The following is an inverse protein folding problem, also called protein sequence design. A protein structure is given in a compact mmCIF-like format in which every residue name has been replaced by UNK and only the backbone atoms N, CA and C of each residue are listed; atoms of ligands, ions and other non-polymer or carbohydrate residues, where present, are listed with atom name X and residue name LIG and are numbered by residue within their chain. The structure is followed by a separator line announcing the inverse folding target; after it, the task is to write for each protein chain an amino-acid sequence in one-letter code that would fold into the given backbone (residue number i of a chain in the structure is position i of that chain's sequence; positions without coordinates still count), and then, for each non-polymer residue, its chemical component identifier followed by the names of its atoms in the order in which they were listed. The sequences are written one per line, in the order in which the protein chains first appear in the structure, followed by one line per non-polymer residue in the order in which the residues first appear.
data_IF_291910147764
#
_entry.id   IF_291910147764
#
_cell.length_a   1.000
_cell.length_b   1.000
_cell.length_c   1.000
_cell.angle_alpha   90.00
_cell.angle_beta   90.00
_cell.angle_gamma   90.00
#
_symmetry.space_group_name_H-M   'P 1'
#
loop_
_entity.id
_entity.type
_entity.pdbx_description
1 polymer ?
#
# COMPACT_ATOMS: atom_id res chain seq x y z
N UNK A 1 38.38 64.32 29.09
CA UNK A 1 37.90 64.61 27.65
C UNK A 1 38.03 62.83 27.09
N UNK A 2 38.97 61.78 27.78
CA UNK A 2 39.15 60.47 27.51
C UNK A 2 37.51 59.84 27.65
N UNK A 3 36.24 60.40 28.32
CA UNK A 3 34.97 59.99 28.25
C UNK A 3 34.23 60.36 26.83
N UNK A 4 34.14 61.18 26.11
CA UNK A 4 33.53 60.98 24.57
C UNK A 4 34.00 59.92 23.57
N UNK A 5 35.54 59.47 24.11
CA UNK A 5 35.90 58.10 23.34
C UNK A 5 35.17 57.57 23.01
N UNK A 6 34.95 57.17 24.53
CA UNK A 6 34.17 55.67 25.15
C UNK A 6 32.80 55.87 24.60
N UNK A 7 31.89 57.02 24.69
CA UNK A 7 30.46 57.15 24.44
C UNK A 7 30.30 56.92 23.05
N UNK A 8 31.45 57.53 21.97
CA UNK A 8 31.59 57.46 20.63
C UNK A 8 31.85 55.95 19.94
N UNK A 9 32.40 54.75 20.40
CA UNK A 9 32.86 53.89 20.32
C UNK A 9 31.56 53.07 20.46
N UNK A 10 30.72 52.75 21.71
CA UNK A 10 29.36 52.61 22.13
C UNK A 10 28.16 52.69 21.44
N UNK A 11 28.16 53.93 20.73
CA UNK A 11 27.61 54.45 19.56
C UNK A 11 27.28 53.80 18.61
N UNK A 12 28.96 53.67 18.18
CA UNK A 12 29.47 52.76 16.50
C UNK A 12 28.99 51.42 16.78
N UNK A 13 29.32 50.70 18.02
CA UNK A 13 28.85 49.50 18.19
C UNK A 13 27.43 49.28 18.46
N UNK A 14 26.34 50.02 19.02
CA UNK A 14 25.14 50.21 18.57
C UNK A 14 24.59 49.94 17.28
N UNK A 15 25.20 50.96 16.45
CA UNK A 15 24.72 51.48 15.32
C UNK A 15 25.14 49.92 14.25
N UNK A 16 26.00 49.67 14.33
CA UNK A 16 26.82 48.51 13.63
C UNK A 16 26.01 47.39 13.75
N UNK A 17 25.15 46.69 15.07
CA UNK A 17 24.67 45.49 16.11
C UNK A 17 23.34 45.87 15.28
N UNK A 18 22.61 47.16 15.74
CA UNK A 18 21.37 47.36 14.84
C UNK A 18 21.74 46.78 13.52
N UNK A 19 22.80 47.35 12.41
CA UNK A 19 22.40 46.84 10.90
C UNK A 19 22.94 45.66 10.41
N UNK A 20 23.71 45.08 11.80
CA UNK A 20 23.49 43.36 11.07
C UNK A 20 22.13 42.86 11.55
N UNK A 21 21.70 43.09 12.74
CA UNK A 21 20.58 42.76 12.57
C UNK A 21 19.29 42.85 11.81
N UNK A 22 19.27 44.35 10.88
CA UNK A 22 18.43 44.70 10.02
C UNK A 22 18.92 43.46 8.60
N UNK A 23 20.12 43.60 8.57
CA UNK A 23 20.32 42.32 7.35
C UNK A 23 20.56 41.38 7.67
N UNK A 24 19.94 40.70 8.88
CA UNK A 24 19.46 39.02 9.24
C UNK A 24 17.71 39.04 8.58
N UNK A 25 17.79 39.34 7.55
CA UNK A 25 16.14 39.11 7.06
C UNK A 25 15.94 37.52 7.25
N UNK A 26 15.24 37.65 8.88
CA UNK A 26 15.22 35.43 8.65
C UNK A 26 13.85 35.71 8.05
N UNK A 27 12.97 36.07 8.15
CA UNK A 27 11.44 36.27 7.56
C UNK A 27 11.21 35.34 6.22
N UNK A 28 12.55 36.18 5.21
CA UNK A 28 12.51 34.92 4.29
C UNK A 28 12.69 33.24 4.44
N UNK A 29 13.58 32.98 5.01
CA UNK A 29 13.76 32.15 5.26
C UNK A 29 12.97 30.62 5.75
N UNK A 30 12.05 31.64 6.77
CA UNK A 30 11.47 31.22 7.74
C UNK A 30 10.34 31.11 6.95
N UNK A 31 9.74 31.58 5.71
CA UNK A 31 8.54 31.35 4.93
C UNK A 31 8.87 30.87 3.81
N UNK A 32 10.14 30.68 2.79
CA UNK A 32 10.47 29.36 2.46
C UNK A 32 10.48 28.56 2.62
N UNK A 33 10.86 27.79 3.98
CA UNK A 33 10.69 26.73 4.80
C UNK A 33 9.44 26.06 5.34
N UNK A 34 8.33 27.55 5.43
CA UNK A 34 7.13 27.02 5.74
C UNK A 34 6.46 26.59 3.78
N UNK A 35 6.56 27.24 2.81
CA UNK A 35 6.36 27.22 1.95
C UNK A 35 6.52 25.63 1.20
N UNK A 36 8.07 25.65 1.97
CA UNK A 36 8.77 23.81 1.77
C UNK A 36 7.74 22.34 2.39
N UNK A 37 7.08 23.03 3.41
CA UNK A 37 6.68 22.09 4.35
C UNK A 37 5.30 21.75 4.10
N UNK A 38 4.86 23.16 2.91
CA UNK A 38 3.14 23.03 2.78
C UNK A 38 3.15 22.02 1.90
N UNK A 39 4.37 22.65 0.94
CA UNK A 39 4.74 21.73 -0.35
C UNK A 39 4.50 20.19 -0.21
N UNK A 40 5.73 19.88 0.65
CA UNK A 40 5.78 18.41 1.01
C UNK A 40 4.52 17.81 1.09
N UNK A 41 3.79 18.71 2.01
CA UNK A 41 2.23 18.22 2.82
C UNK A 41 1.06 17.77 1.93
N UNK A 42 1.32 18.43 0.84
CA UNK A 42 0.68 18.72 -0.54
C UNK A 42 0.74 17.26 -1.33
N UNK A 43 1.89 17.10 -1.44
CA UNK A 43 2.42 16.26 -2.21
C UNK A 43 2.36 14.50 -1.62
N UNK A 44 2.38 14.42 -0.17
CA UNK A 44 1.89 13.51 0.49
C UNK A 44 0.34 13.19 0.20
N UNK A 45 -0.34 14.47 0.59
CA UNK A 45 -1.65 13.86 0.45
C UNK A 45 -2.24 14.08 -1.00
N UNK A 46 -1.98 14.55 -1.99
CA UNK A 46 -1.58 13.97 -3.55
C UNK A 46 -1.53 12.08 -4.06
N UNK A 47 -0.16 11.87 -3.12
CA UNK A 47 0.08 11.04 -3.06
C UNK A 47 -1.24 9.49 -2.63
N UNK A 48 -1.44 10.02 -1.31
CA UNK A 48 -2.55 8.93 -0.90
C UNK A 48 -3.67 8.90 -1.73
N UNK A 49 -3.98 9.91 -2.29
CA UNK A 49 -5.09 9.84 -3.04
C UNK A 49 -5.00 8.94 -4.17
N UNK A 50 -3.66 9.43 -4.96
CA UNK A 50 -3.55 8.22 -6.14
C UNK A 50 -3.50 7.07 -5.75
N UNK A 51 -2.46 6.46 -4.63
CA UNK A 51 -2.70 5.15 -4.25
C UNK A 51 -4.17 4.64 -4.00
N UNK A 52 -5.04 5.54 -2.96
CA UNK A 52 -6.35 5.32 -2.84
C UNK A 52 -7.28 4.74 -3.82
N UNK A 53 -6.96 6.15 -5.33
CA UNK A 53 -7.78 5.81 -6.15
C UNK A 53 -7.12 4.46 -7.38
N UNK A 54 -6.14 4.10 -7.50
CA UNK A 54 -5.49 3.15 -8.25
C UNK A 54 -6.19 1.81 -7.73
N UNK A 55 -6.23 1.24 -6.06
CA UNK A 55 -6.57 0.49 -5.80
C UNK A 55 -7.75 0.19 -5.65
N UNK A 56 -8.71 1.46 -5.52
CA UNK A 56 -9.73 1.59 -5.89
C UNK A 56 -10.24 0.35 -7.55
N UNK A 57 -9.79 1.88 -8.64
CA UNK A 57 -9.87 1.44 -9.48
C UNK A 57 -9.57 -0.25 -10.17
N UNK A 58 -8.26 -0.91 -9.66
CA UNK A 58 -7.35 -2.33 -9.59
C UNK A 58 -8.95 -3.45 -8.81
N UNK A 59 -9.52 -3.20 -8.00
CA UNK A 59 -10.36 -4.00 -7.10
C UNK A 59 -11.67 -3.82 -7.77
N UNK A 60 -12.27 -2.65 -8.75
CA UNK A 60 -12.98 -2.84 -10.18
C UNK A 60 -12.77 -3.71 -10.86
N UNK A 61 -11.31 -3.79 -11.30
CA UNK A 61 -10.79 -4.61 -12.39
C UNK A 61 -11.32 -6.19 -12.35
N UNK A 62 -10.42 -6.60 -10.64
CA UNK A 62 -10.10 -7.42 -10.32
C UNK A 62 -11.66 -8.33 -10.05
N UNK A 63 -12.71 -7.21 -9.98
CA UNK A 63 -14.00 -7.75 -9.22
C UNK A 63 -14.61 -8.10 -10.89
N UNK A 64 -14.41 -7.49 -12.19
CA UNK A 64 -14.60 -8.10 -13.61
C UNK A 64 -14.17 -9.09 -13.92
N UNK A 65 -12.59 -9.53 -13.70
CA UNK A 65 -12.26 -10.09 -13.90
C UNK A 65 -12.65 -11.52 -13.82
N UNK A 66 -13.33 -11.43 -12.02
CA UNK A 66 -13.76 -12.68 -10.93
C UNK A 66 -15.16 -13.17 -12.12
N UNK A 67 -16.41 -11.83 -12.37
CA UNK A 67 -16.96 -12.13 -12.88
C UNK A 67 -17.45 -12.97 -14.47
N UNK A 68 -16.24 -12.49 -15.34
CA UNK A 68 -16.29 -12.90 -16.32
C UNK A 68 -15.28 -14.26 -16.58
N UNK A 69 -14.83 -14.81 -15.46
CA UNK A 69 -13.96 -16.24 -15.40
C UNK A 69 -15.76 -16.81 -15.01
N UNK A 70 -16.68 -16.28 -13.69
CA UNK A 70 -17.74 -17.37 -13.38
C UNK A 70 -18.60 -17.74 -14.64
N UNK A 71 -18.76 -16.66 -15.51
CA UNK A 71 -19.55 -16.58 -16.57
C UNK A 71 -19.08 -17.60 -17.59
N UNK A 72 -17.30 -17.45 -18.12
CA UNK A 72 -17.06 -18.44 -18.88
C UNK A 72 -17.25 -19.94 -18.46
N UNK A 73 -16.90 -20.10 -16.92
CA UNK A 73 -17.27 -21.62 -16.40
C UNK A 73 -18.67 -21.66 -15.97
N UNK A 74 -19.69 -21.06 -16.19
CA UNK A 74 -20.95 -21.18 -16.36
C UNK A 74 -21.70 -21.83 -17.78
N UNK A 75 -20.68 -21.09 -18.63
CA UNK A 75 -21.13 -21.34 -20.21
C UNK A 75 -20.71 -22.97 -20.51
N UNK A 76 -19.48 -23.74 -20.13
CA UNK A 76 -19.04 -24.50 -19.99
C UNK A 76 -19.60 -25.20 -19.50
N UNK A 77 -20.18 -25.44 -18.35
CA UNK A 77 -21.49 -26.21 -17.60
C UNK A 77 -22.26 -26.45 -18.51
N UNK A 78 -22.40 -25.33 -19.15
CA UNK A 78 -24.23 -25.24 -19.94
C UNK A 78 -23.87 -26.43 -21.01
N UNK A 79 -22.65 -25.57 -21.36
CA UNK A 79 -22.10 -26.50 -22.90
C UNK A 79 -22.07 -27.53 -22.39
N UNK A 80 -21.54 -28.14 -21.57
CA UNK A 80 -21.03 -29.71 -21.18
C UNK A 80 -22.62 -30.38 -20.88
N UNK A 81 -23.52 -29.71 -20.08
CA UNK A 81 -24.62 -30.69 -20.02
C UNK A 81 -25.67 -30.87 -21.12
N UNK A 82 -25.78 -29.32 -22.09
CA UNK A 82 -26.73 -30.09 -23.50
C UNK A 82 -25.38 -30.36 -24.23
N UNK A 83 -24.29 -30.54 -24.70
CA UNK A 83 -23.28 -31.86 -25.58
C UNK A 83 -23.42 -32.46 -25.23
N UNK A 84 -23.93 -33.18 -24.18
CA UNK A 84 -23.87 -34.24 -23.34
C UNK A 84 -25.36 -35.07 -22.30
N UNK A 85 -26.19 -34.09 -23.00
CA UNK A 85 -27.40 -34.70 -22.11
C UNK A 85 -28.36 -35.00 -24.01
N UNK A 86 -27.62 -35.41 -24.97
CA UNK A 86 -27.32 -36.64 -26.07
C UNK A 86 -27.57 -37.79 -25.72
N UNK A 87 -28.71 -38.43 -25.05
CA UNK A 87 -29.33 -39.23 -24.41
C UNK A 87 -28.77 -40.80 -25.26
N UNK A 88 -28.04 -40.99 -25.98
CA UNK A 88 -27.29 -41.59 -26.62
C UNK A 88 -26.04 -41.89 -26.39
N UNK A 89 -25.45 -40.97 -25.92
CA UNK A 89 -23.90 -41.15 -25.30
C UNK A 89 -23.83 -41.79 -23.83
N UNK A 90 -24.71 -42.79 -22.91
CA UNK A 90 -24.99 -42.50 -21.54
C UNK A 90 -24.13 -43.60 -21.53
N UNK A 91 -23.10 -44.04 -22.08
CA UNK A 91 -22.46 -45.11 -22.04
C UNK A 91 -20.78 -44.68 -20.39
N UNK A 92 -20.53 -45.38 -19.56
CA UNK A 92 -19.72 -45.14 -19.03
C UNK A 92 -18.83 -44.74 -19.38
N UNK A 93 -18.20 -44.88 -20.46
CA UNK A 93 -17.17 -44.09 -21.53
C UNK A 93 -16.73 -42.63 -21.59
N UNK A 94 -18.17 -41.93 -21.82
CA UNK A 94 -18.46 -40.88 -22.17
C UNK A 94 -17.42 -40.08 -21.14
N UNK A 95 -16.14 -39.34 -21.93
CA UNK A 95 -15.64 -38.41 -21.66
C UNK A 95 -16.34 -36.91 -20.34
N UNK A 96 -17.16 -36.46 -20.91
CA UNK A 96 -18.02 -35.58 -20.12
C UNK A 96 -18.15 -35.77 -18.90
N UNK A 97 -18.62 -37.31 -18.51
CA UNK A 97 -18.89 -37.49 -16.78
C UNK A 97 -17.49 -36.78 -16.32
N UNK A 98 -16.68 -37.40 -16.58
CA UNK A 98 -14.95 -36.60 -15.84
C UNK A 98 -15.06 -35.36 -15.58
N UNK A 99 -15.66 -34.34 -16.68
CA UNK A 99 -15.60 -32.80 -16.73
C UNK A 99 -17.18 -32.75 -15.60
N UNK A 100 -18.08 -33.25 -15.87
CA UNK A 100 -18.88 -32.75 -14.39
C UNK A 100 -18.33 -32.77 -13.51
N UNK A 101 -17.54 -33.80 -13.27
CA UNK A 101 -16.68 -33.79 -11.34
C UNK A 101 -15.78 -33.37 -11.59
N UNK A 102 -15.39 -32.34 -12.13
CA UNK A 102 -14.43 -31.06 -12.01
C UNK A 102 -15.69 -29.89 -11.66
N UNK A 103 -16.82 -30.02 -11.15
CA UNK A 103 -18.02 -28.96 -10.96
C UNK A 103 -16.98 -28.60 -9.16
N UNK A 104 -15.96 -27.89 -9.13
CA UNK A 104 -15.65 -27.05 -7.93
C UNK A 104 -16.79 -27.48 -6.81
N UNK A 105 -16.46 -27.68 -5.35
CA UNK A 105 -17.99 -27.37 -4.80
C UNK A 105 -17.83 -25.86 -5.09
N UNK A 106 -19.04 -25.71 -4.30
CA UNK A 106 -20.14 -24.35 -4.56
C UNK A 106 -19.05 -23.70 -3.11
N UNK A 107 -19.08 -24.12 -2.50
CA UNK A 107 -18.12 -23.21 -0.99
C UNK A 107 -16.35 -23.45 -1.52
N UNK A 108 -15.96 -23.97 -2.35
CA UNK A 108 -14.24 -23.86 -2.86
C UNK A 108 -13.80 -22.32 -3.49
N UNK A 109 -14.77 -21.50 -3.87
CA UNK A 109 -14.95 -19.89 -4.35
C UNK A 109 -14.38 -18.92 -3.10
N UNK A 110 -13.79 -18.14 -3.25
CA UNK A 110 -14.15 -17.08 -1.59
C UNK A 110 -14.82 -16.54 -2.39
N UNK A 111 -15.83 -16.84 -1.15
CA UNK A 111 -16.88 -15.93 -0.96
C UNK A 111 -16.37 -14.37 -0.94
N UNK A 112 -17.01 -13.55 -1.03
CA UNK A 112 -16.53 -11.75 -0.84
C UNK A 112 -16.62 -12.31 0.35
N UNK A 113 -15.49 -11.83 0.84
CA UNK A 113 -15.03 -11.86 2.36
C UNK A 113 -15.69 -10.87 3.47
N UNK A 114 -17.07 -11.57 3.66
CA UNK A 114 -17.74 -11.04 4.91
C UNK A 114 -16.64 -10.56 5.94
N UNK A 115 -16.62 -9.21 6.11
CA UNK A 115 -15.97 -8.63 7.10
C UNK A 115 -15.53 -9.03 8.80
N UNK A 116 -16.64 -10.76 8.82
CA UNK A 116 -16.52 -11.75 9.99
C UNK A 116 -16.47 -12.88 9.79
N UNK A 117 -15.82 -13.02 8.44
CA UNK A 117 -15.74 -14.42 7.95
C UNK A 117 -14.27 -14.45 8.20
N UNK A 118 -13.50 -14.75 9.71
CA UNK A 118 -12.19 -14.58 10.07
C UNK A 118 -11.56 -16.02 9.21
N UNK A 119 -12.04 -17.05 8.57
CA UNK A 119 -11.73 -18.00 7.92
C UNK A 119 -10.74 -18.21 6.91
N UNK A 120 -10.91 -16.76 5.72
CA UNK A 120 -9.64 -16.66 5.22
C UNK A 120 -8.48 -16.03 5.66
N UNK A 121 -8.46 -15.07 6.47
CA UNK A 121 -7.40 -14.39 6.89
C UNK A 121 -6.84 -15.57 7.52
N UNK A 122 -7.25 -16.34 8.37
CA UNK A 122 -6.35 -17.29 9.37
C UNK A 122 -5.54 -18.12 8.23
N UNK A 123 -5.99 -18.87 7.16
CA UNK A 123 -4.57 -19.13 6.00
C UNK A 123 -3.57 -18.37 5.53
N UNK A 124 -3.46 -17.13 5.42
CA UNK A 124 -2.44 -16.09 4.69
C UNK A 124 -2.23 -15.58 6.15
N UNK A 125 -0.92 -16.11 6.57
CA UNK A 125 -0.06 -15.79 7.55
C UNK A 125 1.04 -14.62 7.03
N UNK A 126 1.34 -13.75 6.98
CA UNK A 126 2.21 -12.51 6.45
C UNK A 126 3.73 -13.34 6.38
N UNK A 127 4.44 -12.67 5.60
CA UNK A 127 5.59 -12.90 6.08
C UNK A 127 6.24 -13.04 6.96
N UNK A 128 6.70 -13.94 7.28
CA UNK A 128 7.24 -13.78 8.93
C UNK A 128 8.47 -12.66 8.78
N UNK A 129 9.10 -12.27 8.11
CA UNK A 129 10.21 -11.25 7.69
C UNK A 129 9.78 -9.55 8.36
N UNK A 130 8.54 -9.64 8.70
CA UNK A 130 8.16 -8.36 8.78
C UNK A 130 7.51 -8.08 10.32
N UNK A 131 7.75 -9.29 11.34
CA UNK A 131 7.69 -8.98 12.57
C UNK A 131 8.51 -8.31 13.48
N UNK A 132 8.42 -7.51 14.49
CA UNK A 132 8.80 -6.61 15.30
C UNK A 132 9.54 -7.75 15.85
N UNK A 133 11.05 -7.75 15.51
CA UNK A 133 12.16 -7.84 16.84
C UNK A 133 12.09 -7.91 18.22
N UNK A 134 11.93 -8.51 19.14
CA UNK A 134 12.07 -8.06 20.14
C UNK A 134 13.70 -7.95 20.60
N UNK A 135 14.12 -6.51 21.27
CA UNK A 135 15.05 -5.87 21.96
C UNK A 135 16.62 -7.01 22.07
N UNK A 136 16.22 -8.62 22.28
CA UNK A 136 16.89 -9.63 22.44
C UNK A 136 16.99 -10.30 21.31
N UNK A 137 16.85 -10.26 20.76
CA UNK A 137 16.19 -11.34 18.99
C UNK A 137 17.44 -10.88 17.82
N UNK A 138 17.95 -11.69 17.38
CA UNK A 138 19.55 -11.47 16.43
C UNK A 138 18.73 -11.51 15.57
N UNK A 139 19.44 -10.59 14.26
CA UNK A 139 18.92 -10.14 13.20
C UNK A 139 19.08 -11.24 12.32
N UNK A 140 18.33 -11.25 10.97
CA UNK A 140 18.51 -12.11 10.10
C UNK A 140 19.93 -11.47 9.46
N UNK A 141 20.77 -9.80 9.85
CA UNK A 141 21.50 -9.52 9.55
C UNK A 141 22.71 -9.45 10.50
N UNK A 142 22.27 -10.57 11.19
CA UNK A 142 23.82 -10.61 12.50
C UNK A 142 24.57 -11.95 11.84
N UNK A 143 25.54 -11.47 12.51
CA UNK A 143 27.18 -11.87 11.75
C UNK A 143 27.25 -13.85 12.44
N UNK A 144 26.14 -13.52 13.40
CA UNK A 144 26.01 -15.23 13.52
C UNK A 144 24.96 -16.15 13.02
N UNK A 145 24.03 -14.81 11.93
CA UNK A 145 23.03 -15.78 11.48
C UNK A 145 23.67 -16.79 10.55
N UNK A 146 22.98 -17.91 10.95
CA UNK A 146 23.57 -19.40 10.04
C UNK A 146 24.27 -20.30 10.20
N UNK A 147 25.14 -19.83 11.58
CA UNK A 147 26.35 -20.59 11.54
C UNK A 147 26.15 -21.28 12.80
N UNK A 148 26.18 -22.52 12.54
CA UNK A 148 26.23 -23.85 13.23
C UNK A 148 26.91 -25.06 12.66
#
# INVERSE_FOLDING_TARGET
MEWLLYVLVFAIGVAAGYFLQFYRNSDNRVRELEDHLKSLQGKYESYQETVTSHFSQSAQLVNNLTNAYREVHEHLQTGANELCADNKRHTSSNPANAFLGLATPKDAYPQPALLNDDKFLSAIEPPRDYAPKSPHDKGMLDEEYGLR
#
